data_IF_484407947019
#
_entry.id   IF_484407947019
#
_cell.length_a   1.000
_cell.length_b   1.000
_cell.length_c   1.000
_cell.angle_alpha   90.00
_cell.angle_beta   90.00
_cell.angle_gamma   90.00
#
_symmetry.space_group_name_H-M   'P 1'
#
loop_
_entity.id
_entity.type
_entity.pdbx_description
1 polymer ?
#
# COMPACT_ATOMS: atom_id res chain seq x y z
N UNK A 1 -20.77 28.34 1.70
CA UNK A 1 -20.25 26.92 2.33
C UNK A 1 -18.95 26.57 1.67
N UNK A 2 -17.54 26.01 2.65
CA UNK A 2 -16.76 26.04 1.50
C UNK A 2 -17.25 24.93 0.46
N UNK A 3 -16.17 25.05 -0.46
CA UNK A 3 -15.80 23.57 -1.52
C UNK A 3 -15.17 22.79 -0.86
N UNK A 4 -15.49 21.27 -1.16
CA UNK A 4 -14.26 20.76 -1.36
C UNK A 4 -13.21 20.31 -2.15
N UNK A 5 -12.53 19.91 -1.85
CA UNK A 5 -10.97 20.12 -2.91
C UNK A 5 -10.73 18.19 -3.02
N UNK A 6 -11.42 18.43 -4.55
CA UNK A 6 -11.49 17.25 -4.88
C UNK A 6 -9.92 16.77 -5.69
N UNK A 7 -9.55 15.11 -4.68
CA UNK A 7 -8.73 14.53 -5.28
C UNK A 7 -9.00 13.46 -5.78
N UNK A 8 -8.36 13.25 -7.33
CA UNK A 8 -8.45 12.40 -8.48
C UNK A 8 -7.96 11.48 -8.26
N UNK A 9 -8.09 10.53 -7.77
CA UNK A 9 -7.22 8.48 -7.77
C UNK A 9 -7.11 8.48 -6.13
N UNK A 10 -7.68 7.13 -5.67
CA UNK A 10 -7.77 6.56 -5.00
C UNK A 10 -7.10 5.27 -4.54
N UNK A 11 -5.15 6.10 -4.85
CA UNK A 11 -4.26 5.38 -4.47
C UNK A 11 -3.64 5.73 -3.34
N UNK A 12 -2.45 5.16 -3.13
CA UNK A 12 -1.49 5.42 -1.82
C UNK A 12 -1.36 7.17 -1.69
N UNK A 13 -0.86 7.57 -3.26
CA UNK A 13 -0.61 9.25 -3.27
C UNK A 13 -1.47 10.57 -3.06
N UNK A 14 -2.81 9.95 -3.70
CA UNK A 14 -4.11 10.35 -3.75
C UNK A 14 -4.58 10.20 -2.02
N UNK A 15 -4.77 8.92 -1.61
CA UNK A 15 -4.96 9.16 0.31
C UNK A 15 -3.77 9.80 0.56
N UNK A 16 -3.04 9.77 1.04
CA UNK A 16 -1.81 10.18 1.61
C UNK A 16 -2.08 12.13 1.40
N UNK A 17 -2.26 12.32 0.41
CA UNK A 17 -2.94 13.90 0.11
C UNK A 17 -3.88 14.02 0.66
N UNK A 18 -4.91 13.42 0.49
CA UNK A 18 -6.41 13.60 1.10
C UNK A 18 -6.24 13.00 2.92
N UNK A 19 -5.40 12.56 3.72
CA UNK A 19 -5.26 12.45 4.44
C UNK A 19 -4.32 13.99 5.12
N UNK A 20 -3.44 14.22 4.66
CA UNK A 20 -2.68 15.30 5.08
C UNK A 20 -3.69 17.12 4.57
N UNK A 21 -4.71 16.78 3.84
CA UNK A 21 -6.01 17.68 3.36
C UNK A 21 -6.45 17.84 4.73
N UNK A 22 -7.16 16.61 5.40
CA UNK A 22 -8.06 16.54 6.05
C UNK A 22 -7.39 17.16 7.58
N UNK A 23 -6.28 16.72 8.18
CA UNK A 23 -5.38 16.86 9.09
C UNK A 23 -4.84 18.35 9.08
N UNK A 24 -5.17 19.21 7.88
CA UNK A 24 -5.04 20.74 8.50
C UNK A 24 -6.50 21.14 8.10
N UNK A 25 -8.07 20.44 8.05
CA UNK A 25 -9.04 21.07 8.45
C UNK A 25 -9.46 21.37 6.87
N UNK A 26 -9.22 20.49 6.45
CA UNK A 26 -9.82 20.80 4.90
C UNK A 26 -10.94 19.78 4.47
N UNK A 27 -12.38 20.72 4.16
CA UNK A 27 -12.67 19.53 3.38
C UNK A 27 -12.63 19.00 1.79
N UNK A 28 -12.51 17.92 2.08
CA UNK A 28 -11.49 16.74 0.81
C UNK A 28 -12.72 15.69 0.31
N UNK A 29 -12.92 15.83 -1.02
CA UNK A 29 -13.18 14.45 -1.47
C UNK A 29 -12.71 13.60 -2.54
N UNK A 30 -13.12 12.36 -2.33
CA UNK A 30 -11.62 11.41 -3.25
C UNK A 30 -12.75 10.55 -4.48
N UNK A 31 -12.21 11.15 -5.66
CA UNK A 31 -12.96 10.63 -7.13
C UNK A 31 -11.72 9.30 -7.35
N UNK A 32 -12.62 7.91 -7.87
CA UNK A 32 -11.60 7.06 -8.38
C UNK A 32 -12.50 6.33 -9.12
N UNK A 33 -11.96 5.70 -10.51
CA UNK A 33 -12.97 5.60 -11.81
C UNK A 33 -13.34 4.25 -11.52
N UNK A 34 -12.15 3.23 -10.50
CA UNK A 34 -12.58 2.29 -9.57
C UNK A 34 -13.62 2.21 -9.36
N UNK A 35 -14.12 0.32 -8.85
CA UNK A 35 -14.78 0.09 -7.52
C UNK A 35 -14.57 0.46 -6.71
N UNK A 36 -13.20 0.92 -5.76
CA UNK A 36 -12.84 0.86 -4.85
C UNK A 36 -11.37 1.98 -4.39
N UNK A 37 -10.63 1.81 -3.91
CA UNK A 37 -9.66 2.30 -3.61
C UNK A 37 -8.58 1.21 -3.45
N UNK A 38 -7.05 1.51 -3.92
CA UNK A 38 -5.76 0.86 -4.27
C UNK A 38 -5.24 1.26 -5.53
N UNK A 39 -5.15 1.74 -6.50
CA UNK A 39 -5.09 1.83 -7.64
C UNK A 39 -3.71 0.38 -8.07
N UNK A 40 -2.73 0.97 -8.04
CA UNK A 40 -1.43 -0.33 -7.89
C UNK A 40 -1.27 -1.05 -6.85
N UNK A 41 -2.04 -0.38 -5.85
CA UNK A 41 -1.90 -1.44 -4.74
C UNK A 41 -3.10 -2.03 -4.66
N UNK A 42 -3.98 -2.40 -5.62
CA UNK A 42 -5.25 -3.43 -5.26
C UNK A 42 -5.12 -4.80 -5.60
N UNK A 43 -5.78 -5.46 -4.36
CA UNK A 43 -5.78 -6.81 -4.80
C UNK A 43 -6.93 -7.30 -6.08
N UNK A 44 -6.75 -7.89 -7.07
CA UNK A 44 -7.71 -8.42 -7.57
C UNK A 44 -8.45 -10.08 -6.70
N UNK A 45 -9.30 -10.23 -7.12
CA UNK A 45 -10.46 -11.43 -6.62
C UNK A 45 -10.68 -12.26 -7.58
N UNK A 46 -10.58 -13.38 -7.58
CA UNK A 46 -11.43 -14.17 -8.77
C UNK A 46 -11.74 -15.45 -7.51
N UNK A 47 -12.96 -16.10 -8.06
CA UNK A 47 -14.01 -17.14 -7.34
C UNK A 47 -13.42 -17.33 -6.02
N UNK A 48 -12.20 -18.23 -5.80
CA UNK A 48 -11.57 -19.00 -4.40
C UNK A 48 -10.47 -18.19 -4.67
N UNK A 49 -9.61 -16.89 -4.96
CA UNK A 49 -8.11 -16.60 -5.09
C UNK A 49 -8.55 -14.78 -4.85
N UNK A 50 -7.19 -14.51 -4.22
CA UNK A 50 -7.03 -13.11 -4.08
C UNK A 50 -5.47 -12.85 -4.44
N UNK A 51 -5.07 -12.56 -5.49
CA UNK A 51 -3.79 -12.24 -5.71
C UNK A 51 -3.59 -10.21 -5.69
N UNK A 52 -2.00 -10.04 -5.07
CA UNK A 52 -1.67 -8.58 -5.33
C UNK A 52 -0.95 -8.22 -6.45
N UNK A 53 -1.36 -8.43 -7.74
CA UNK A 53 -0.73 -8.53 -9.04
C UNK A 53 -0.38 -6.56 -9.52
N UNK A 54 -0.19 -5.87 -8.77
CA UNK A 54 0.16 -4.48 -8.95
C UNK A 54 1.62 -4.27 -8.17
N UNK A 55 1.98 -3.74 -6.98
CA UNK A 55 3.00 -3.76 -6.08
C UNK A 55 3.08 -4.97 -5.48
N UNK A 56 3.60 -5.53 -5.37
CA UNK A 56 4.05 -7.16 -4.64
C UNK A 56 4.70 -6.83 -3.43
N UNK A 57 5.67 -6.04 -3.06
CA UNK A 57 6.10 -5.84 -1.80
C UNK A 57 6.85 -4.06 -2.01
N UNK A 58 7.36 -3.29 -0.52
CA UNK A 58 7.47 -2.51 -0.88
C UNK A 58 9.03 -2.28 0.31
N UNK A 59 9.32 -1.21 -0.10
CA UNK A 59 10.63 -0.69 0.84
C UNK A 59 10.54 0.54 1.83
N UNK A 60 10.68 0.52 2.68
CA UNK A 60 10.94 1.83 3.92
C UNK A 60 12.09 2.55 3.48
N UNK A 61 12.33 3.87 3.22
CA UNK A 61 14.16 4.24 2.97
C UNK A 61 13.84 5.83 4.01
N UNK A 62 13.18 6.43 3.62
CA UNK A 62 12.76 7.72 4.38
C UNK A 62 12.21 7.50 5.95
N UNK A 63 13.49 8.14 6.35
CA UNK A 63 13.00 8.30 8.05
C UNK A 63 10.90 8.47 8.37
N UNK A 64 10.68 9.57 7.58
CA UNK A 64 8.99 9.54 7.67
C UNK A 64 8.55 8.61 7.54
N UNK A 65 8.33 7.79 6.11
CA UNK A 65 7.81 7.10 5.61
C UNK A 65 7.95 5.25 6.45
N UNK A 66 9.53 5.47 6.82
CA UNK A 66 9.44 4.23 7.83
C UNK A 66 8.68 4.51 8.89
N UNK A 67 8.47 5.62 9.61
CA UNK A 67 7.59 5.74 11.09
C UNK A 67 6.20 5.68 10.47
N UNK A 68 5.69 5.82 9.14
CA UNK A 68 4.66 5.35 8.85
C UNK A 68 4.19 4.16 8.70
N UNK A 69 5.22 3.43 8.41
CA UNK A 69 5.48 1.64 8.18
C UNK A 69 5.20 1.03 9.16
N UNK A 70 5.63 1.79 10.66
CA UNK A 70 5.49 1.11 11.74
C UNK A 70 4.34 1.47 12.10
N UNK A 71 3.50 2.47 11.65
CA UNK A 71 2.54 2.89 12.60
C UNK A 71 1.26 1.87 12.12
N UNK A 72 1.64 1.42 10.35
CA UNK A 72 0.98 0.72 9.84
C UNK A 72 1.00 -0.99 10.16
N UNK A 73 2.33 -1.45 10.73
CA UNK A 73 2.01 -2.30 11.30
C UNK A 73 2.04 -2.47 12.59
N UNK A 74 1.54 -1.62 13.44
CA UNK A 74 1.27 -1.84 14.69
C UNK A 74 -0.45 -1.95 14.50
N UNK A 75 -0.69 -1.16 13.78
CA UNK A 75 -2.44 -1.19 13.22
C UNK A 75 -2.64 -2.84 12.68
N UNK A 76 -1.56 -2.98 12.11
CA UNK A 76 -1.36 -4.90 11.57
C UNK A 76 -2.09 -4.83 10.29
N UNK A 77 -1.78 -3.48 9.31
CA UNK A 77 -2.49 -3.55 7.93
C UNK A 77 -1.15 -3.80 6.87
N UNK A 78 0.16 -3.57 7.58
CA UNK A 78 1.51 -3.74 7.02
C UNK A 78 2.18 -4.98 7.92
N UNK A 79 2.91 -5.82 7.15
CA UNK A 79 4.45 -6.91 7.69
C UNK A 79 5.82 -6.96 7.09
N UNK A 80 6.41 -7.27 7.69
CA UNK A 80 7.19 -6.92 7.15
C UNK A 80 7.35 -9.04 6.57
N UNK A 81 7.42 -8.87 4.91
CA UNK A 81 7.70 -10.38 4.21
C UNK A 81 8.15 -10.95 4.41
N UNK A 82 8.30 -12.44 5.12
CA UNK A 82 9.41 -13.08 5.47
C UNK A 82 9.47 -14.41 4.42
N UNK A 83 9.36 -14.00 3.22
CA UNK A 83 9.41 -14.98 2.14
C UNK A 83 10.63 -15.43 1.60
N UNK A 84 10.71 -16.23 0.81
CA UNK A 84 12.40 -16.52 0.20
C UNK A 84 12.72 -15.74 -0.92
N UNK A 85 13.72 -14.89 -0.40
CA UNK A 85 13.92 -14.78 -1.86
C UNK A 85 15.38 -14.98 -2.30
N UNK A 86 15.31 -14.74 -3.86
CA UNK A 86 16.66 -15.19 -4.57
C UNK A 86 16.39 -15.29 -6.11
N UNK A 87 16.96 -15.80 -6.85
CA UNK A 87 17.18 -15.69 -8.45
C UNK A 87 17.07 -17.09 -9.33
N UNK A 88 16.31 -17.03 -9.73
CA UNK A 88 16.09 -18.59 -10.86
C UNK A 88 16.91 -19.00 -12.11
N UNK A 89 18.08 -19.81 -11.68
CA UNK A 89 19.02 -19.40 -13.15
C UNK A 89 19.29 -21.07 -13.53
N UNK A 90 18.11 -21.83 -13.88
CA UNK A 90 18.37 -23.23 -14.03
C UNK A 90 17.63 -23.85 -12.52
N UNK A 91 18.53 -23.32 -11.49
CA UNK A 91 17.72 -23.65 -10.29
C UNK A 91 17.95 -22.56 -9.34
N UNK A 92 17.21 -22.49 -7.94
CA UNK A 92 16.68 -21.42 -7.35
C UNK A 92 17.77 -20.83 -6.54
N UNK A 93 18.69 -19.63 -6.32
CA UNK A 93 19.71 -19.51 -5.84
C UNK A 93 19.24 -18.50 -4.62
N UNK A 94 18.64 -18.61 -3.21
CA UNK A 94 18.35 -18.03 -2.24
C UNK A 94 20.09 -16.96 -1.93
N UNK A 95 18.99 -15.66 -1.62
CA UNK A 95 19.37 -14.40 -1.47
C UNK A 95 18.94 -13.54 -0.61
N UNK A 96 19.70 -12.68 0.41
CA UNK A 96 19.07 -11.87 1.40
C UNK A 96 19.01 -10.55 0.93
N UNK A 97 17.47 -10.04 1.48
CA UNK A 97 17.14 -8.44 0.77
C UNK A 97 18.47 -7.55 1.52
N UNK A 98 19.02 -6.83 0.96
CA UNK A 98 19.67 -5.46 1.70
C UNK A 98 18.79 -5.16 2.23
N UNK A 99 17.54 -4.83 2.47
CA UNK A 99 16.46 -4.04 3.33
C UNK A 99 15.67 -5.12 4.02
N UNK A 100 14.44 -5.23 4.75
CA UNK A 100 13.25 -5.51 4.70
C UNK A 100 12.25 -4.78 4.05
N UNK A 101 11.45 -5.68 3.37
CA UNK A 101 10.55 -5.51 2.28
C UNK A 101 9.07 -5.76 3.11
N UNK A 102 8.27 -5.25 2.73
CA UNK A 102 7.14 -4.80 3.33
C UNK A 102 5.40 -5.31 2.62
N UNK A 103 4.57 -5.85 3.16
CA UNK A 103 3.53 -6.52 2.25
C UNK A 103 2.10 -5.55 2.88
N UNK A 104 1.35 -5.31 2.38
CA UNK A 104 -0.15 -5.39 3.15
C UNK A 104 -0.99 -6.57 3.29
N UNK A 105 -1.93 -6.46 4.80
CA UNK A 105 -1.84 -7.73 5.31
C UNK A 105 -3.27 -7.31 5.46
N UNK A 106 -4.25 -8.40 5.19
CA UNK A 106 -3.86 -9.60 4.61
C UNK A 106 -3.85 -9.43 2.91
N UNK A 107 -3.64 -8.55 2.70
CA UNK A 107 -3.38 -8.29 1.28
C UNK A 107 -2.57 -6.82 1.10
N UNK A 108 -2.51 -6.83 -0.25
CA UNK A 108 -1.81 -4.71 -0.22
C UNK A 108 -2.99 -3.85 -0.65
N UNK A 109 -4.21 -4.31 -0.79
CA UNK A 109 -5.12 -3.22 -1.15
C UNK A 109 -6.04 -2.88 0.71
N UNK A 110 -5.36 -3.41 2.02
CA UNK A 110 -5.41 -3.18 2.86
C UNK A 110 -4.94 -1.86 3.68
N UNK A 111 -4.00 -1.83 2.63
CA UNK A 111 -3.22 -0.01 3.32
C UNK A 111 -4.18 1.37 2.75
N UNK A 112 -4.87 0.69 1.69
CA UNK A 112 -5.18 1.64 1.01
C UNK A 112 -7.43 1.48 1.19
N UNK A 113 -7.75 0.92 2.21
CA UNK A 113 -8.51 0.69 2.95
C UNK A 113 -8.50 0.89 4.32
N UNK A 114 -7.61 1.19 5.08
CA UNK A 114 -7.00 1.59 6.25
C UNK A 114 -7.55 3.17 6.42
#
# INVERSE_FOLDING_TARGET
MEQPIAVIGAGIAGLAAAEALRDAGRSVEVFDKARGPGGRMATRRDESDAFDHGAQYFTAREPAFAAQVEAWTQAGVVAEWTGRFGRLAGRFIAEKPARPRYVGTPRMSALTRH
#
